data_IF_718473829947
#
_entry.id   IF_718473829947
#
_cell.length_a   1.000
_cell.length_b   1.000
_cell.length_c   1.000
_cell.angle_alpha   90.00
_cell.angle_beta   90.00
_cell.angle_gamma   90.00
#
_symmetry.space_group_name_H-M   'P 1'
#
loop_
_entity.id
_entity.type
_entity.pdbx_description
1 polymer ?
#
# COMPACT_ATOMS: atom_id res chain seq x y z
N UNK A 1 -6.81 16.99 -7.17
CA UNK A 1 -7.96 15.62 -7.24
C UNK A 1 -7.61 15.20 -6.26
N UNK A 2 -9.24 14.84 -5.82
CA UNK A 2 -8.97 13.81 -4.21
C UNK A 2 -9.32 12.41 -4.76
N UNK A 3 -8.56 11.56 -4.50
CA UNK A 3 -8.55 10.28 -5.28
C UNK A 3 -9.51 9.60 -4.10
N UNK A 4 -10.95 9.35 -4.46
CA UNK A 4 -12.24 8.60 -3.76
C UNK A 4 -11.46 6.85 -3.56
N UNK A 5 -11.77 6.47 -2.17
CA UNK A 5 -11.56 5.42 -1.84
C UNK A 5 -12.86 4.44 -1.52
N UNK A 6 -13.14 3.56 -2.39
CA UNK A 6 -14.34 2.73 -2.19
C UNK A 6 -14.01 1.06 -1.61
N UNK A 7 -14.60 0.78 -0.50
CA UNK A 7 -14.14 -0.78 0.09
C UNK A 7 -15.62 -1.61 0.14
N UNK A 8 -15.44 -2.50 -0.88
CA UNK A 8 -16.67 -3.50 -0.42
C UNK A 8 -16.53 -4.89 0.46
N UNK A 9 -16.89 -4.93 1.38
CA UNK A 9 -16.66 -5.63 2.09
C UNK A 9 -18.43 -6.54 2.60
N UNK A 10 -18.21 -8.23 2.93
CA UNK A 10 -19.11 -8.92 3.06
C UNK A 10 -19.90 -8.09 4.60
N UNK A 11 -19.26 -7.73 5.60
CA UNK A 11 -19.73 -7.61 6.42
C UNK A 11 -18.77 -5.78 6.42
N UNK A 12 -20.13 -5.08 6.65
CA UNK A 12 -19.58 -3.26 6.22
C UNK A 12 -19.38 -3.09 8.08
N UNK A 13 -20.24 -3.31 8.91
CA UNK A 13 -19.38 -2.65 10.37
C UNK A 13 -18.50 -3.06 10.54
N UNK A 14 -17.79 -4.50 10.26
CA UNK A 14 -16.90 -5.08 10.80
C UNK A 14 -15.63 -4.19 9.50
N UNK A 15 -15.70 -3.99 8.97
CA UNK A 15 -14.76 -3.34 7.82
C UNK A 15 -14.76 -1.64 8.40
N UNK A 16 -15.95 -0.63 8.48
CA UNK A 16 -15.63 0.40 9.22
C UNK A 16 -15.09 0.16 10.85
N UNK A 17 -15.21 -0.65 11.53
CA UNK A 17 -14.92 -0.51 12.72
C UNK A 17 -13.08 -0.87 12.45
N UNK A 18 -12.53 -1.62 11.82
CA UNK A 18 -11.11 -1.28 11.60
C UNK A 18 -10.27 -0.50 10.77
N UNK A 19 -11.15 0.46 10.77
CA UNK A 19 -10.87 1.75 10.13
C UNK A 19 -10.20 2.42 11.20
N UNK A 20 -9.24 3.18 10.95
CA UNK A 20 -9.00 4.44 12.08
C UNK A 20 -9.65 5.65 11.85
N UNK A 21 -10.07 6.55 12.71
CA UNK A 21 -11.59 7.87 12.73
C UNK A 21 -11.16 8.31 11.26
N UNK A 22 -9.29 8.72 11.18
CA UNK A 22 -9.38 9.63 9.58
C UNK A 22 -9.63 9.03 8.86
N UNK A 23 -9.84 7.56 8.50
CA UNK A 23 -9.90 6.85 7.30
C UNK A 23 -11.59 6.48 7.12
N UNK A 24 -12.25 6.44 8.23
CA UNK A 24 -13.78 6.29 8.32
C UNK A 24 -14.70 7.57 7.80
N UNK A 25 -13.84 8.60 7.16
CA UNK A 25 -14.47 9.81 7.23
C UNK A 25 -14.13 10.08 5.33
N UNK A 26 -12.71 9.37 5.37
CA UNK A 26 -12.32 9.69 4.25
C UNK A 26 -12.58 8.57 2.89
N UNK A 27 -12.82 6.92 3.43
CA UNK A 27 -13.00 6.02 2.57
C UNK A 27 -14.97 5.51 2.58
N UNK A 28 -15.19 5.20 1.32
CA UNK A 28 -16.58 4.84 1.85
C UNK A 28 -17.00 3.19 1.33
N UNK A 29 -17.58 2.95 2.56
CA UNK A 29 -17.71 1.14 2.68
C UNK A 29 -18.81 0.67 2.26
N UNK A 30 -19.22 -0.27 1.51
CA UNK A 30 -20.27 -0.67 0.75
C UNK A 30 -20.37 -2.01 0.99
N UNK A 31 -21.32 -2.82 0.91
CA UNK A 31 -22.22 -3.80 0.90
C UNK A 31 -21.77 -4.69 -0.59
N UNK A 32 -20.35 -5.76 -0.48
CA UNK A 32 -20.03 -6.37 -1.88
C UNK A 32 -20.80 -7.13 -2.46
N UNK A 33 -22.28 -7.36 -1.77
CA UNK A 33 -23.66 -8.04 -2.32
C UNK A 33 -24.35 -7.16 -3.68
N UNK A 34 -24.27 -5.68 -2.82
CA UNK A 34 -25.15 -4.26 -3.23
C UNK A 34 -24.45 -4.29 -4.89
N UNK A 35 -23.74 -4.57 -5.06
CA UNK A 35 -22.76 -4.86 -6.70
C UNK A 35 -23.14 -2.95 -7.55
N UNK A 36 -23.07 -2.26 -6.66
CA UNK A 36 -22.99 -0.51 -6.74
C UNK A 36 -21.27 -0.35 -6.77
N UNK A 37 -21.04 0.01 -7.72
CA UNK A 37 -19.43 0.14 -8.13
C UNK A 37 -19.55 1.80 -8.52
N UNK A 38 -18.21 2.32 -8.10
CA UNK A 38 -17.39 3.30 -8.59
C UNK A 38 -17.01 2.82 -9.90
N UNK A 39 -17.81 3.15 -10.85
CA UNK A 39 -18.23 3.03 -12.47
C UNK A 39 -16.50 3.99 -13.32
N UNK A 40 -16.15 4.80 -12.32
CA UNK A 40 -14.94 5.35 -12.99
C UNK A 40 -13.39 4.83 -12.22
N UNK A 41 -13.43 3.59 -11.83
CA UNK A 41 -12.78 3.27 -10.63
C UNK A 41 -11.06 3.09 -11.69
N UNK A 42 -10.30 3.71 -11.50
CA UNK A 42 -9.06 3.54 -12.47
C UNK A 42 -8.36 2.22 -11.81
N UNK A 43 -8.41 2.03 -10.30
CA UNK A 43 -7.57 0.48 -9.99
C UNK A 43 -8.17 0.09 -8.89
N UNK A 44 -8.42 -1.35 -8.93
CA UNK A 44 -8.91 -2.32 -7.84
C UNK A 44 -8.00 -3.25 -7.24
N UNK A 45 -8.21 -3.61 -6.12
CA UNK A 45 -7.34 -4.52 -5.28
C UNK A 45 -8.24 -5.32 -4.77
N UNK A 46 -7.72 -6.72 -4.91
CA UNK A 46 -8.77 -7.94 -4.66
C UNK A 46 -7.90 -8.86 -3.89
N UNK A 47 -8.73 -8.21 -2.54
CA UNK A 47 -8.06 -9.02 -1.02
C UNK A 47 -8.72 -10.21 -0.32
N UNK A 48 -10.06 -10.18 -0.62
CA UNK A 48 -11.19 -10.93 -0.18
C UNK A 48 -10.89 -12.16 -1.22
N UNK A 49 -11.35 -13.81 -0.60
CA UNK A 49 -11.31 -14.85 -1.33
C UNK A 49 -12.43 -15.13 -2.06
N UNK A 50 -12.65 -14.06 -3.27
CA UNK A 50 -13.69 -14.96 -4.04
C UNK A 50 -12.86 -15.66 -5.14
N UNK A 51 -13.69 -15.79 -6.23
CA UNK A 51 -13.71 -16.46 -7.50
C UNK A 51 -13.13 -15.50 -8.76
N UNK A 52 -12.06 -15.84 -9.64
CA UNK A 52 -11.99 -14.96 -10.63
C UNK A 52 -12.87 -14.85 -11.68
N UNK A 53 -13.83 -15.20 -11.55
CA UNK A 53 -15.05 -15.86 -12.56
C UNK A 53 -15.95 -14.54 -11.94
N UNK A 54 -16.23 -14.64 -10.65
CA UNK A 54 -16.93 -13.04 -9.63
C UNK A 54 -16.35 -12.32 -10.31
N UNK A 55 -15.08 -12.19 -9.81
CA UNK A 55 -14.53 -10.50 -10.26
C UNK A 55 -14.33 -10.47 -11.57
N UNK A 56 -14.53 -11.07 -12.56
CA UNK A 56 -14.63 -10.73 -14.07
C UNK A 56 -16.10 -10.36 -14.28
N UNK A 57 -16.22 -10.74 -13.77
CA UNK A 57 -18.43 -9.88 -14.42
C UNK A 57 -18.08 -8.71 -14.20
N UNK A 58 -17.80 -8.40 -12.79
CA UNK A 58 -16.95 -7.37 -11.90
C UNK A 58 -16.57 -5.93 -12.63
N UNK A 59 -15.11 -6.67 -13.07
CA UNK A 59 -14.30 -5.71 -14.11
C UNK A 59 -14.61 -5.46 -15.32
N UNK A 60 -15.91 -6.28 -15.43
CA UNK A 60 -15.85 -5.82 -16.93
C UNK A 60 -17.12 -4.50 -17.14
N UNK A 61 -17.53 -4.84 -16.06
CA UNK A 61 -18.52 -3.29 -15.79
C UNK A 61 -18.00 -1.80 -15.85
N UNK A 62 -16.15 -1.61 -15.41
CA UNK A 62 -15.73 -0.62 -15.15
C UNK A 62 -14.89 -0.05 -16.27
N UNK A 63 -15.35 0.94 -16.71
CA UNK A 63 -15.37 1.51 -18.18
C UNK A 63 -13.46 2.59 -18.14
N UNK A 64 -13.15 2.70 -16.90
CA UNK A 64 -11.95 3.55 -16.54
C UNK A 64 -10.59 2.41 -16.32
N UNK A 65 -11.05 1.07 -15.83
CA UNK A 65 -9.78 0.63 -15.14
C UNK A 65 -8.50 0.44 -15.94
N UNK A 66 -7.51 0.41 -15.39
CA UNK A 66 -6.16 0.52 -15.74
C UNK A 66 -5.38 -0.39 -14.93
N UNK A 67 -5.74 -0.29 -13.81
CA UNK A 67 -5.01 -1.81 -12.65
C UNK A 67 -5.70 -2.58 -11.83
N UNK A 68 -5.16 -3.68 -11.71
CA UNK A 68 -6.12 -4.88 -11.03
C UNK A 68 -4.81 -5.68 -10.19
N UNK A 69 -4.89 -5.70 -8.95
CA UNK A 69 -3.81 -6.11 -7.68
C UNK A 69 -4.76 -6.69 -7.41
N UNK A 70 -4.47 -8.26 -7.75
CA UNK A 70 -4.66 -9.43 -7.49
C UNK A 70 -3.89 -9.99 -6.09
N UNK A 71 -4.42 -9.85 -5.05
CA UNK A 71 -3.64 -10.34 -3.64
C UNK A 71 -4.18 -11.90 -3.01
N UNK A 72 -5.01 -12.31 -3.77
CA UNK A 72 -5.82 -13.76 -3.25
C UNK A 72 -4.65 -14.68 -2.93
N UNK A 73 -4.41 -15.72 -2.41
CA UNK A 73 -3.48 -17.01 -2.16
C UNK A 73 -3.61 -17.49 -3.66
N UNK A 74 -4.54 -17.84 -3.84
CA UNK A 74 -5.08 -18.53 -5.36
C UNK A 74 -4.39 -17.84 -6.56
N UNK A 75 -4.13 -16.74 -6.79
CA UNK A 75 -4.08 -15.65 -7.85
C UNK A 75 -3.16 -16.30 -9.01
N UNK A 76 -2.42 -17.59 -8.43
CA UNK A 76 -1.73 -18.21 -9.92
C UNK A 76 -2.65 -19.28 -10.09
N UNK A 77 -3.50 -19.76 -9.76
CA UNK A 77 -3.99 -21.04 -10.19
C UNK A 77 -5.77 -20.35 -10.49
N UNK A 78 -6.47 -19.74 -10.52
CA UNK A 78 -7.23 -19.12 -10.61
C UNK A 78 -7.41 -17.38 -10.95
N UNK A 79 -6.78 -17.29 -11.70
CA UNK A 79 -6.43 -16.30 -12.85
C UNK A 79 -7.70 -15.25 -12.93
N UNK A 80 -7.51 -13.76 -12.49
CA UNK A 80 -8.78 -12.47 -12.76
C UNK A 80 -8.07 -12.43 -14.57
N UNK A 81 -8.54 -12.33 -15.33
CA UNK A 81 -8.49 -12.43 -16.55
C UNK A 81 -8.87 -10.53 -16.84
N UNK A 82 -7.80 -10.10 -17.36
CA UNK A 82 -8.05 -8.78 -17.96
C UNK A 82 -9.46 -8.81 -18.79
N UNK A 83 -10.67 -8.40 -18.74
CA UNK A 83 -11.75 -8.24 -19.46
C UNK A 83 -11.20 -8.16 -21.54
N UNK A 84 -11.33 -8.79 -21.93
CA UNK A 84 -11.08 -8.75 -23.26
C UNK A 84 -11.04 -7.45 -24.30
N UNK A 85 -11.24 -6.30 -23.86
CA UNK A 85 -11.13 -5.07 -24.25
C UNK A 85 -9.78 -4.13 -23.63
N UNK A 86 -8.82 -4.71 -23.04
CA UNK A 86 -8.29 -4.13 -23.24
C UNK A 86 -6.50 -4.96 -22.59
N UNK A 87 -5.67 -4.58 -24.12
CA UNK A 87 -4.21 -4.48 -23.73
C UNK A 87 -3.94 -3.36 -22.81
N UNK A 88 -4.42 -2.68 -22.03
CA UNK A 88 -4.50 -1.61 -21.50
C UNK A 88 -4.60 -1.62 -19.82
N UNK A 89 -5.43 -2.93 -19.67
CA UNK A 89 -5.56 -3.10 -17.89
C UNK A 89 -4.41 -4.24 -17.57
N UNK A 90 -3.57 -3.24 -16.81
CA UNK A 90 -2.40 -4.44 -16.22
C UNK A 90 -2.55 -4.67 -14.71
N UNK A 91 -2.68 -6.32 -14.55
CA UNK A 91 -2.86 -6.92 -13.81
C UNK A 91 -1.62 -7.65 -12.76
N UNK A 92 -1.61 -7.50 -11.86
CA UNK A 92 -0.30 -7.83 -11.28
C UNK A 92 -0.99 -8.33 -9.91
N UNK A 93 -0.21 -10.04 -9.90
CA UNK A 93 -0.59 -11.19 -8.91
C UNK A 93 0.49 -10.41 -7.75
N UNK A 94 0.03 -11.40 -6.25
CA UNK A 94 1.01 -11.26 -5.80
C UNK A 94 2.47 -12.16 -5.58
N UNK A 95 2.67 -12.49 -6.34
CA UNK A 95 3.90 -13.03 -6.71
C UNK A 95 4.85 -12.09 -7.99
N UNK A 96 4.24 -11.13 -8.24
CA UNK A 96 5.16 -10.23 -8.90
C UNK A 96 5.18 -9.31 -7.90
N UNK A 97 4.31 -9.31 -6.98
CA UNK A 97 4.93 -7.85 -5.68
C UNK A 97 5.79 -8.48 -4.97
N UNK A 98 5.89 -9.69 -4.90
CA UNK A 98 6.88 -10.38 -3.93
C UNK A 98 8.40 -10.12 -4.84
N UNK A 99 8.46 -10.86 -6.36
CA UNK A 99 9.27 -10.07 -7.15
C UNK A 99 9.90 -8.81 -7.15
N UNK A 100 9.24 -7.91 -7.04
CA UNK A 100 9.53 -6.64 -6.77
C UNK A 100 10.03 -6.25 -5.81
N UNK A 101 9.62 -6.60 -4.62
CA UNK A 101 10.37 -6.66 -3.11
C UNK A 101 11.44 -7.33 -3.38
N UNK A 102 11.48 -8.26 -3.68
CA UNK A 102 12.68 -9.33 -3.71
C UNK A 102 13.77 -8.33 -4.31
N UNK A 103 13.32 -7.71 -5.89
CA UNK A 103 14.53 -7.35 -6.68
C UNK A 103 14.88 -5.77 -5.79
N UNK A 104 13.88 -5.05 -4.53
CA UNK A 104 14.27 -3.77 -4.21
C UNK A 104 14.96 -4.22 -2.87
N UNK A 105 14.90 -5.23 -2.72
CA UNK A 105 15.24 -5.28 -1.19
C UNK A 105 16.92 -5.08 -1.22
N UNK A 106 17.86 -5.51 -2.12
CA UNK A 106 19.26 -4.84 -2.13
C UNK A 106 19.27 -2.94 -1.84
N UNK A 107 18.21 -2.99 -3.11
CA UNK A 107 18.61 -1.32 -3.00
C UNK A 107 17.85 -0.91 -1.38
N UNK A 108 17.07 -1.13 -1.01
CA UNK A 108 16.73 -0.91 0.65
C UNK A 108 17.75 -1.15 1.52
N UNK A 109 18.37 -1.90 1.73
CA UNK A 109 19.56 -2.24 2.62
C UNK A 109 20.85 -1.71 2.37
N UNK A 110 21.12 -1.28 0.74
CA UNK A 110 22.04 -0.53 0.61
C UNK A 110 21.87 1.45 1.20
N UNK A 111 20.44 1.63 1.07
CA UNK A 111 20.04 3.40 1.98
C UNK A 111 19.70 2.83 3.11
N UNK A 112 19.56 1.71 3.92
CA UNK A 112 19.20 1.58 4.94
C UNK A 112 20.51 1.52 5.58
N UNK A 113 21.75 0.86 5.35
CA UNK A 113 22.98 1.16 5.45
C UNK A 113 23.92 2.23 5.30
N UNK A 114 22.93 3.07 4.50
CA UNK A 114 24.26 4.70 4.33
C UNK A 114 23.41 5.81 5.21
N UNK A 115 21.83 5.59 5.58
CA UNK A 115 21.51 5.89 6.98
C UNK A 115 22.20 6.16 7.83
N UNK A 116 22.62 4.59 8.34
CA UNK A 116 23.14 4.04 9.71
C UNK A 116 24.90 4.83 9.78
N UNK A 117 24.86 4.81 8.72
CA UNK A 117 26.66 5.73 8.70
C UNK A 117 25.93 6.79 9.02
N UNK A 118 25.28 7.73 8.19
CA UNK A 118 25.10 9.49 8.33
C UNK A 118 24.87 9.15 9.77
N UNK A 119 24.10 8.65 10.35
CA UNK A 119 23.73 8.95 11.79
C UNK A 119 24.59 8.66 12.75
N UNK A 120 25.69 7.30 12.46
CA UNK A 120 27.10 7.46 13.20
C UNK A 120 27.69 8.62 12.81
N UNK A 121 28.27 9.06 11.68
CA UNK A 121 28.70 10.31 11.45
C UNK A 121 28.36 11.64 12.41
N UNK A 122 27.12 11.63 12.30
CA UNK A 122 26.70 12.92 12.96
C UNK A 122 26.37 12.89 14.44
N UNK A 123 26.67 11.68 14.57
CA UNK A 123 26.65 11.42 16.87
C UNK A 123 27.81 11.12 16.85
N UNK A 124 29.25 11.21 16.34
CA UNK A 124 30.19 11.51 16.64
C UNK A 124 30.99 12.49 16.81
N UNK A 125 30.52 13.21 15.49
CA UNK A 125 30.71 14.67 15.33
C UNK A 125 30.31 15.70 16.49
N UNK A 126 29.08 15.40 16.81
CA UNK A 126 28.28 16.02 18.04
C UNK A 126 28.96 15.49 19.21
N UNK A 127 29.59 14.14 19.44
CA UNK A 127 30.24 13.69 20.36
C UNK A 127 31.43 14.80 20.82
N UNK A 128 32.53 14.77 19.59
CA UNK A 128 33.27 15.81 19.56
C UNK A 128 33.21 17.18 19.69
N UNK A 129 32.16 17.34 19.33
CA UNK A 129 31.96 19.06 19.70
C UNK A 129 31.27 18.95 21.51
N UNK A 130 30.52 18.40 21.77
CA UNK A 130 30.42 18.72 22.93
C UNK A 130 31.82 18.24 24.39
N UNK A 131 32.61 17.24 24.03
CA UNK A 131 34.21 17.37 24.49
C UNK A 131 34.96 18.70 24.45
N UNK A 132 35.31 19.58 23.46
CA UNK A 132 35.44 20.30 23.47
C UNK A 132 34.96 21.57 23.33
N UNK A 133 33.56 21.41 24.37
CA UNK A 133 33.25 22.60 25.08
C UNK A 133 33.86 23.54 26.04
N UNK A 134 34.17 24.84 25.73
CA UNK A 134 34.65 25.56 26.69
C UNK A 134 34.32 26.13 28.00
N UNK A 135 33.02 25.23 28.10
CA UNK A 135 32.19 25.41 29.41
C UNK A 135 31.37 24.34 29.53
N UNK A 136 31.99 23.68 31.01
CA UNK A 136 31.13 22.88 31.29
C UNK A 136 29.98 22.94 31.94
N UNK A 137 28.63 21.78 31.67
CA UNK A 137 27.41 22.18 32.91
C UNK A 137 27.77 22.89 34.16
N UNK A 138 28.85 22.46 34.58
CA UNK A 138 29.51 22.72 36.06
C UNK A 138 29.04 24.30 35.95
N UNK A 139 30.06 24.69 35.02
CA UNK A 139 30.04 26.64 35.10
C UNK A 139 28.49 26.76 35.20
N UNK A 140 27.30 26.78 34.92
CA UNK A 140 26.55 27.21 34.73
C UNK A 140 25.16 27.18 35.64
N UNK A 141 26.16 26.18 37.05
CA UNK A 141 25.46 26.33 38.38
C UNK A 141 26.14 26.81 39.51
N UNK A 142 26.79 27.89 39.55
CA UNK A 142 27.79 28.40 40.16
C UNK A 142 26.99 29.47 40.76
#
# INVERSE_FOLDING_TARGET
>A
DKSEIHVYARDVNRARAALSAPLREAINVHNIEERTFAQNAEAVIIAAPVTASYMNDWLSDLNSLRYVFDLRADSSTDRVLAPSQSDQIQVIDLNEVFKRLEANQAALEARKAAALRAVSEATVARGGYIENRPFGWEDLCA
#
